data_IF_337469907941
#
_entry.id   IF_337469907941
#
_cell.length_a   1.000
_cell.length_b   1.000
_cell.length_c   1.000
_cell.angle_alpha   90.00
_cell.angle_beta   90.00
_cell.angle_gamma   90.00
#
_symmetry.space_group_name_H-M   'P 1'
#
loop_
_entity.id
_entity.type
_entity.pdbx_description
1 polymer ?
#
# COMPACT_ATOMS: atom_id res chain seq x y z
N UNK A 1 -32.61 -10.87 16.21
CA UNK A 1 -32.71 -9.69 15.85
C UNK A 1 -31.94 -9.11 14.63
N UNK A 2 -32.43 -9.17 13.30
CA UNK A 2 -31.10 -8.58 12.43
C UNK A 2 -31.17 -7.05 12.10
N UNK A 3 -30.33 -6.28 11.72
CA UNK A 3 -30.56 -5.24 11.56
C UNK A 3 -29.86 -5.37 9.84
N UNK A 4 -30.71 -5.62 9.17
CA UNK A 4 -29.96 -5.49 7.75
C UNK A 4 -30.41 -3.94 7.02
N UNK A 5 -29.29 -3.17 7.02
CA UNK A 5 -29.11 -1.81 6.47
C UNK A 5 -29.03 -1.87 5.04
N UNK A 6 -30.55 -1.80 4.64
CA UNK A 6 -29.80 -1.31 2.97
C UNK A 6 -29.54 -0.20 2.13
N UNK A 7 -28.96 1.06 3.25
CA UNK A 7 -28.64 1.96 2.76
C UNK A 7 -27.49 2.90 2.23
N UNK A 8 -26.30 2.00 1.31
CA UNK A 8 -25.15 1.92 1.13
C UNK A 8 -24.55 2.27 0.31
N UNK A 9 -24.91 2.73 -1.20
CA UNK A 9 -24.34 2.29 -2.58
C UNK A 9 -25.11 2.97 -3.85
N UNK A 10 -25.44 4.22 -3.05
CA UNK A 10 -25.76 5.21 -4.43
C UNK A 10 -25.31 6.68 -4.02
N UNK A 11 -24.09 6.26 -4.58
CA UNK A 11 -23.19 7.39 -4.73
C UNK A 11 -22.63 7.60 -6.02
N UNK A 12 -22.53 8.41 -7.22
CA UNK A 12 -23.20 8.28 -8.39
C UNK A 12 -21.20 8.15 -9.03
N UNK A 13 -21.62 7.46 -9.72
CA UNK A 13 -20.06 7.20 -11.19
C UNK A 13 -20.16 8.53 -11.80
N UNK A 14 -20.53 9.54 -11.34
CA UNK A 14 -20.21 10.71 -12.57
C UNK A 14 -19.02 11.10 -11.37
N UNK A 15 -18.87 11.00 -10.05
CA UNK A 15 -17.44 11.70 -9.11
C UNK A 15 -16.39 11.49 -9.55
N UNK A 16 -16.03 10.01 -9.98
CA UNK A 16 -14.87 9.56 -10.45
C UNK A 16 -14.23 10.02 -11.85
N UNK A 17 -15.30 10.36 -12.90
CA UNK A 17 -15.20 11.22 -14.38
C UNK A 17 -14.51 12.45 -14.11
N UNK A 18 -15.35 13.19 -13.25
CA UNK A 18 -15.15 14.29 -12.66
C UNK A 18 -13.19 14.46 -12.36
N UNK A 19 -13.22 13.59 -11.39
CA UNK A 19 -11.72 13.59 -10.35
C UNK A 19 -10.54 13.01 -11.75
N UNK A 20 -11.33 12.08 -12.41
CA UNK A 20 -9.92 11.55 -13.60
C UNK A 20 -9.94 12.78 -14.56
N UNK A 21 -11.04 13.45 -14.50
CA UNK A 21 -10.73 14.55 -16.13
C UNK A 21 -9.39 15.91 -15.13
N UNK A 22 -9.84 16.20 -14.19
CA UNK A 22 -8.93 16.90 -13.52
C UNK A 22 -7.58 16.66 -12.98
N UNK A 23 -7.52 15.10 -12.45
CA UNK A 23 -6.23 14.70 -12.05
C UNK A 23 -6.07 13.12 -12.91
N UNK A 24 -5.60 13.25 -14.04
CA UNK A 24 -5.86 12.45 -14.90
C UNK A 24 -4.33 10.85 -14.24
N UNK A 25 -5.55 9.86 -14.73
CA UNK A 25 -4.19 8.89 -13.89
C UNK A 25 -2.95 8.42 -14.30
N UNK A 26 -1.74 8.85 -13.40
CA UNK A 26 -0.51 8.85 -13.91
C UNK A 26 0.43 8.26 -12.90
N UNK A 27 1.43 7.32 -13.46
CA UNK A 27 2.68 6.71 -12.44
C UNK A 27 3.07 7.54 -11.21
N UNK A 28 2.62 6.83 -10.23
CA UNK A 28 3.50 7.94 -9.23
C UNK A 28 4.72 7.72 -9.12
N UNK A 29 5.56 7.54 -10.25
CA UNK A 29 6.88 7.26 -9.79
C UNK A 29 7.59 8.13 -11.12
N UNK A 30 7.37 8.25 -12.19
CA UNK A 30 7.45 8.82 -13.50
C UNK A 30 6.43 10.16 -13.84
N UNK A 31 5.33 10.47 -13.32
CA UNK A 31 4.01 11.07 -13.81
C UNK A 31 3.80 10.40 -15.44
N UNK A 32 4.31 9.45 -15.97
CA UNK A 32 3.77 9.24 -17.22
C UNK A 32 2.07 8.72 -17.28
N UNK A 33 1.25 9.31 -18.19
CA UNK A 33 0.49 8.34 -18.21
C UNK A 33 -0.19 7.10 -18.18
N UNK A 34 -1.31 6.63 -17.69
CA UNK A 34 -1.62 5.50 -17.65
C UNK A 34 -2.74 4.99 -17.78
N UNK A 35 -3.24 3.76 -17.71
CA UNK A 35 -4.91 3.44 -18.09
C UNK A 35 -5.74 3.25 -17.40
N UNK A 36 -5.27 3.42 -15.78
CA UNK A 36 -5.80 3.64 -14.42
C UNK A 36 -5.37 3.71 -13.08
N UNK A 37 -6.14 4.62 -12.31
CA UNK A 37 -5.47 5.32 -10.90
C UNK A 37 -4.44 3.98 -10.46
N UNK A 38 -3.61 4.42 -9.69
CA UNK A 38 -3.05 3.58 -9.22
C UNK A 38 -1.90 2.30 -9.17
N UNK A 39 -2.12 2.21 -10.71
CA UNK A 39 -1.12 1.58 -11.54
C UNK A 39 0.59 2.30 -12.32
N UNK A 40 1.22 1.60 -12.07
CA UNK A 40 3.21 1.77 -12.99
C UNK A 40 2.61 1.70 -14.57
N UNK A 41 3.57 2.82 -15.23
CA UNK A 41 3.49 2.39 -16.32
C UNK A 41 4.70 1.26 -16.60
N UNK A 42 4.38 0.68 -17.98
CA UNK A 42 5.72 -0.24 -18.58
C UNK A 42 6.60 -0.74 -18.15
N UNK A 43 7.59 0.97 -18.71
CA UNK A 43 8.84 0.57 -17.53
C UNK A 43 9.23 0.98 -16.26
N UNK A 44 8.15 1.66 -15.51
CA UNK A 44 8.53 1.63 -13.95
C UNK A 44 7.90 0.37 -13.35
N UNK A 45 6.83 -0.44 -13.57
CA UNK A 45 6.58 -1.65 -13.37
C UNK A 45 7.92 -2.73 -13.46
N UNK A 46 8.57 -2.83 -14.82
CA UNK A 46 9.57 -3.60 -15.33
C UNK A 46 10.95 -3.02 -14.14
N UNK A 47 10.65 -2.03 -14.02
CA UNK A 47 12.44 -1.59 -12.92
C UNK A 47 11.74 -2.10 -11.40
N UNK A 48 10.26 -2.29 -10.58
CA UNK A 48 10.35 -2.29 -9.38
C UNK A 48 11.14 -3.60 -9.00
N UNK A 49 11.32 -3.48 -8.10
CA UNK A 49 11.96 -4.31 -7.23
C UNK A 49 10.85 -4.92 -5.67
N UNK A 50 10.80 -6.25 -6.39
CA UNK A 50 9.12 -6.87 -5.12
C UNK A 50 10.75 -7.56 -4.12
N UNK A 51 9.50 -7.16 -2.64
CA UNK A 51 9.94 -7.30 -1.28
C UNK A 51 10.70 -8.76 -1.30
N UNK A 52 11.44 -9.49 -1.02
CA UNK A 52 11.92 -10.72 -1.34
C UNK A 52 11.83 -11.52 0.22
N UNK A 53 11.90 -10.53 0.91
CA UNK A 53 11.34 -10.92 2.69
C UNK A 53 10.62 -10.50 3.16
N UNK A 54 10.80 -10.19 4.27
CA UNK A 54 9.03 -9.58 5.53
C UNK A 54 9.98 -8.25 5.93
N UNK A 55 8.55 -7.64 5.24
CA UNK A 55 8.98 -6.33 5.46
C UNK A 55 9.03 -5.55 6.91
N UNK A 56 8.92 -4.52 7.12
CA UNK A 56 8.39 -4.03 8.65
C UNK A 56 6.75 -3.77 8.90
N UNK A 57 6.55 -4.18 9.46
CA UNK A 57 5.22 -3.48 9.83
C UNK A 57 4.72 -2.26 10.19
N UNK A 58 5.32 -1.31 10.25
CA UNK A 58 5.12 -0.23 10.49
C UNK A 58 5.75 0.61 9.48
N UNK A 59 6.55 0.69 8.76
CA UNK A 59 7.30 1.45 7.56
C UNK A 59 7.26 0.52 6.30
N UNK A 60 7.12 -0.63 6.11
CA UNK A 60 7.31 -1.55 4.76
C UNK A 60 8.38 -1.71 4.51
N UNK A 61 9.24 -0.86 5.18
CA UNK A 61 10.70 -1.28 4.57
C UNK A 61 11.29 -2.61 4.65
N UNK A 62 11.77 -3.15 3.60
CA UNK A 62 12.44 -4.49 3.72
C UNK A 62 13.69 -4.70 5.09
N UNK A 63 13.36 -5.99 5.25
CA UNK A 63 14.73 -6.44 6.22
C UNK A 63 15.02 -7.39 5.79
N UNK A 64 16.33 -7.99 6.27
CA UNK A 64 17.13 -9.02 5.46
C UNK A 64 16.51 -9.82 6.35
N UNK A 65 16.48 -11.05 5.78
CA UNK A 65 16.10 -12.54 6.52
C UNK A 65 17.30 -12.75 7.11
N UNK A 66 17.56 -12.06 8.61
CA UNK A 66 18.18 -12.42 9.82
C UNK A 66 17.91 -14.19 10.17
N UNK A 67 18.31 -15.29 10.21
CA UNK A 67 18.40 -16.74 10.19
C UNK A 67 17.55 -17.29 10.62
N UNK A 68 17.14 -18.32 10.06
CA UNK A 68 16.02 -19.32 10.68
C UNK A 68 15.20 -19.15 11.69
N UNK A 69 14.66 -18.10 12.68
CA UNK A 69 13.76 -18.13 13.85
C UNK A 69 13.07 -17.60 12.26
N UNK A 70 11.69 -18.00 12.42
CA UNK A 70 10.53 -17.12 12.79
C UNK A 70 10.06 -16.31 13.44
N UNK A 71 9.81 -15.23 12.96
CA UNK A 71 9.38 -14.59 14.19
C UNK A 71 8.12 -14.22 13.94
N UNK A 72 7.29 -14.69 13.25
CA UNK A 72 6.01 -15.53 13.39
C UNK A 72 5.65 -16.22 13.80
N UNK A 73 6.37 -16.90 14.46
CA UNK A 73 5.97 -17.89 15.81
C UNK A 73 5.18 -17.35 16.88
N UNK A 74 5.97 -15.82 16.88
CA UNK A 74 4.78 -15.05 18.27
C UNK A 74 4.01 -14.19 17.87
N UNK A 75 3.50 -14.42 16.75
CA UNK A 75 2.21 -13.91 16.62
C UNK A 75 2.29 -12.20 16.35
N UNK A 76 3.35 -11.40 16.57
CA UNK A 76 3.75 -10.24 16.62
C UNK A 76 4.66 -9.39 15.48
N UNK A 77 4.00 -8.44 14.67
CA UNK A 77 5.05 -7.66 13.69
C UNK A 77 6.09 -7.65 13.84
N UNK A 78 7.31 -7.89 12.83
CA UNK A 78 8.22 -7.53 12.81
C UNK A 78 8.56 -5.83 12.18
N UNK A 79 9.45 -5.33 13.57
CA UNK A 79 9.47 -3.60 13.51
C UNK A 79 11.02 -3.35 12.97
N UNK A 80 11.49 -2.95 12.25
CA UNK A 80 12.96 -2.04 12.01
C UNK A 80 13.69 -0.97 13.27
N UNK A 81 14.36 -1.78 13.11
CA UNK A 81 15.51 -0.81 14.19
C UNK A 81 14.89 0.89 14.00
N UNK A 82 14.59 1.65 13.12
CA UNK A 82 14.16 2.85 12.86
C UNK A 82 12.99 3.08 13.82
N UNK A 83 11.85 1.95 13.11
CA UNK A 83 10.57 2.34 14.24
C UNK A 83 10.72 2.38 15.08
N UNK A 84 11.27 1.57 15.80
CA UNK A 84 11.34 0.55 17.15
C UNK A 84 12.04 2.16 18.23
N UNK A 85 13.41 2.76 17.68
CA UNK A 85 13.69 4.15 18.17
C UNK A 85 13.14 5.25 17.91
N UNK A 86 12.22 5.75 17.04
CA UNK A 86 12.20 6.48 16.26
C UNK A 86 10.10 6.27 15.98
N UNK A 87 9.55 6.04 16.44
CA UNK A 87 7.86 5.51 16.16
C UNK A 87 7.56 6.57 15.38
N UNK A 88 6.68 6.76 14.20
CA UNK A 88 6.16 7.35 13.64
C UNK A 88 5.11 7.62 13.99
N UNK A 89 4.05 8.54 13.72
CA UNK A 89 3.11 8.74 14.02
C UNK A 89 1.35 8.07 13.51
N UNK A 90 2.08 6.84 12.48
CA UNK A 90 1.13 5.81 12.16
C UNK A 90 1.64 4.45 12.58
N UNK A 91 0.30 3.83 12.09
CA UNK A 91 0.50 2.35 12.44
C UNK A 91 1.17 1.52 11.65
N UNK A 92 0.47 2.03 10.59
CA UNK A 92 1.05 0.87 9.06
C UNK A 92 1.35 1.76 7.90
N UNK A 93 2.07 1.36 7.15
CA UNK A 93 2.87 2.47 6.06
C UNK A 93 2.15 1.26 4.89
#
# INVERSE_FOLDING_TARGET
MSFTSPFGRLILPAASAVADALFPPSCPVCRAETARPGSLCGPCWRGIRFLSGKGCGTCGRDLPALGAADPASSGAPIRCDSCIRHPPRWERG
#
